data_IF_821338288683
#
_entry.id   IF_821338288683
#
_cell.length_a   1.000
_cell.length_b   1.000
_cell.length_c   1.000
_cell.angle_alpha   90.00
_cell.angle_beta   90.00
_cell.angle_gamma   90.00
#
_symmetry.space_group_name_H-M   'P 1'
#
loop_
_entity.id
_entity.type
_entity.pdbx_description
1 polymer ?
#
# COMPACT_ATOMS: atom_id res chain seq x y z
N UNK A 1 38.14 -4.66 -15.84
CA UNK A 1 37.17 -6.27 -15.30
C UNK A 1 35.95 -5.55 -14.59
N UNK A 2 34.90 -5.60 -14.85
CA UNK A 2 33.74 -5.29 -13.58
C UNK A 2 33.40 -6.72 -12.73
N UNK A 3 33.29 -7.29 -11.84
CA UNK A 3 31.72 -8.17 -11.32
C UNK A 3 30.90 -8.05 -11.85
N UNK A 4 30.28 -8.91 -12.35
CA UNK A 4 28.45 -8.27 -12.53
C UNK A 4 28.07 -9.30 -11.88
N UNK A 5 26.52 -8.89 -11.03
CA UNK A 5 25.91 -9.47 -10.12
C UNK A 5 26.10 -9.10 -8.86
N UNK A 6 26.89 -8.03 -8.54
CA UNK A 6 26.62 -7.36 -7.09
C UNK A 6 26.02 -6.35 -7.42
N UNK A 7 25.93 -6.02 -5.81
CA UNK A 7 24.77 -4.87 -5.42
C UNK A 7 24.66 -4.36 -4.40
N UNK A 8 24.70 -3.07 -4.83
CA UNK A 8 24.32 -2.42 -3.71
C UNK A 8 23.27 -1.51 -3.51
N UNK A 9 22.88 -1.77 -2.17
CA UNK A 9 21.67 -1.03 -1.96
C UNK A 9 21.64 0.25 -0.49
N UNK A 10 20.89 1.20 -1.16
CA UNK A 10 21.00 2.25 -0.25
C UNK A 10 19.59 2.84 0.46
N UNK A 11 19.94 2.71 1.97
CA UNK A 11 18.95 3.30 2.99
C UNK A 11 18.56 4.41 3.20
N UNK A 12 17.74 5.22 3.02
CA UNK A 12 17.10 6.32 3.75
C UNK A 12 16.78 6.26 5.53
N UNK A 13 17.02 6.71 6.07
CA UNK A 13 16.41 6.35 7.53
C UNK A 13 16.09 7.88 7.78
N UNK A 14 14.63 8.01 8.21
CA UNK A 14 13.87 8.80 8.70
C UNK A 14 14.24 9.64 10.00
N UNK A 15 14.70 8.08 11.31
CA UNK A 15 15.43 8.91 12.46
C UNK A 15 16.57 8.57 12.39
N UNK A 16 16.85 9.19 13.41
CA UNK A 16 18.72 9.14 13.72
C UNK A 16 18.76 7.60 14.67
N UNK A 17 19.43 7.04 14.14
CA UNK A 17 19.49 5.58 14.99
C UNK A 17 21.11 5.71 15.50
N UNK A 18 21.30 5.01 16.79
CA UNK A 18 22.43 4.36 16.74
C UNK A 18 23.17 3.27 16.00
N UNK A 19 24.51 3.49 16.28
CA UNK A 19 26.04 2.58 15.89
C UNK A 19 24.71 1.25 15.85
N UNK A 20 24.42 0.96 17.06
CA UNK A 20 24.10 -0.82 16.78
C UNK A 20 22.87 -0.96 16.41
N UNK A 21 22.03 -0.07 16.21
CA UNK A 21 20.58 -0.15 15.51
C UNK A 21 21.05 -0.37 13.89
N UNK A 22 21.53 1.26 13.54
CA UNK A 22 22.41 1.02 12.29
C UNK A 22 23.04 -1.21 11.47
N UNK A 23 23.94 -1.37 12.65
CA UNK A 23 24.53 -2.46 12.28
C UNK A 23 23.17 -3.49 12.25
N UNK A 24 22.19 -3.56 13.13
CA UNK A 24 21.25 -4.20 13.15
C UNK A 24 20.30 -4.02 11.93
N UNK A 25 19.85 -2.80 11.53
CA UNK A 25 18.91 -2.63 10.00
C UNK A 25 20.00 -3.16 8.85
N UNK A 26 20.94 -3.03 9.01
CA UNK A 26 22.48 -3.40 7.82
C UNK A 26 21.92 -4.84 7.94
N UNK A 27 21.90 -5.98 8.62
CA UNK A 27 21.58 -7.14 9.09
C UNK A 27 20.38 -7.78 8.37
N UNK A 28 19.26 -7.03 8.79
CA UNK A 28 17.90 -6.98 8.28
C UNK A 28 17.60 -7.25 6.77
N UNK A 29 18.36 -6.15 6.57
CA UNK A 29 18.15 -5.87 5.17
C UNK A 29 18.83 -6.73 4.11
N UNK A 30 20.37 -7.50 4.31
CA UNK A 30 20.68 -8.26 3.94
C UNK A 30 20.04 -9.30 4.21
N UNK A 31 19.61 -10.03 5.33
CA UNK A 31 18.82 -11.41 5.22
C UNK A 31 17.73 -11.57 4.09
N UNK A 32 16.48 -9.80 4.32
CA UNK A 32 16.00 -9.94 3.11
C UNK A 32 16.13 -10.11 1.95
N UNK A 33 16.82 -9.50 1.25
CA UNK A 33 17.80 -9.46 0.03
C UNK A 33 18.36 -11.15 -0.09
N UNK A 34 18.84 -11.42 1.09
CA UNK A 34 19.12 -13.33 0.67
C UNK A 34 18.21 -14.18 0.49
N UNK A 35 17.16 -13.86 1.26
CA UNK A 35 16.06 -14.40 1.17
C UNK A 35 15.16 -14.75 -0.24
N UNK A 36 15.04 -13.44 -0.69
CA UNK A 36 15.01 -13.15 -2.21
C UNK A 36 15.77 -13.22 -3.61
N UNK A 37 16.89 -13.53 -3.37
CA UNK A 37 18.34 -13.35 -4.21
C UNK A 37 17.90 -14.02 -5.36
N UNK A 38 18.24 -13.76 -6.66
CA UNK A 38 18.44 -14.24 -7.78
C UNK A 38 19.69 -14.99 -8.10
N UNK A 39 19.83 -15.92 -9.16
CA UNK A 39 20.46 -16.74 -8.93
C UNK A 39 21.65 -16.07 -10.23
N UNK A 40 23.11 -16.16 -9.26
CA UNK A 40 24.14 -15.37 -9.28
C UNK A 40 24.29 -13.57 -9.01
N UNK A 41 23.51 -13.35 -8.40
CA UNK A 41 23.26 -11.94 -7.87
C UNK A 41 23.88 -12.31 -6.71
N UNK A 42 24.32 -11.13 -5.90
CA UNK A 42 24.98 -11.12 -4.77
C UNK A 42 24.94 -9.64 -3.91
N UNK A 43 25.21 -10.03 -2.66
CA UNK A 43 25.03 -8.47 -1.91
C UNK A 43 26.66 -7.85 -1.82
N UNK A 44 26.68 -6.42 -2.07
CA UNK A 44 28.38 -6.15 -1.88
C UNK A 44 28.13 -5.43 -0.70
N UNK A 45 27.60 -4.07 -0.85
CA UNK A 45 27.00 -3.45 0.52
C UNK A 45 25.97 -2.72 0.78
N UNK A 46 25.86 -2.80 1.47
CA UNK A 46 24.89 -1.67 2.62
C UNK A 46 24.80 -0.52 2.61
N UNK A 47 24.42 0.61 2.05
CA UNK A 47 24.74 2.16 2.43
C UNK A 47 23.68 2.85 3.25
N UNK A 48 24.10 3.06 4.11
CA UNK A 48 23.11 4.36 5.14
C UNK A 48 23.52 5.47 4.73
N UNK A 49 22.02 6.20 4.03
CA UNK A 49 22.25 7.68 3.18
C UNK A 49 22.87 8.46 4.48
N UNK A 50 23.48 9.79 4.34
CA UNK A 50 24.23 10.50 5.55
C UNK A 50 22.65 11.70 5.27
N UNK A 51 22.12 12.39 6.30
CA UNK A 51 21.37 13.75 5.98
C UNK A 51 22.09 14.63 5.69
N UNK A 52 21.88 15.59 4.65
CA UNK A 52 22.53 17.00 4.17
C UNK A 52 21.77 17.94 4.13
N UNK A 53 21.72 18.54 4.95
CA UNK A 53 20.85 19.87 5.48
C UNK A 53 20.81 21.13 4.21
N UNK A 54 19.60 21.51 3.48
CA UNK A 54 19.78 22.29 2.90
C UNK A 54 19.04 23.59 3.47
N UNK A 55 19.23 24.84 3.41
CA UNK A 55 18.70 26.10 3.61
C UNK A 55 18.61 27.10 2.69
N UNK A 56 17.42 27.75 2.48
CA UNK A 56 17.25 28.85 1.79
C UNK A 56 17.04 30.59 2.62
N UNK A 57 17.64 30.92 2.17
CA UNK A 57 17.44 32.41 2.10
C UNK A 57 16.98 33.72 1.06
N UNK A 58 16.34 34.17 1.17
CA UNK A 58 15.86 34.97 0.52
C UNK A 58 14.48 35.86 0.88
N UNK A 59 14.16 36.64 0.00
CA UNK A 59 12.51 37.76 0.26
C UNK A 59 11.36 37.77 -0.37
N UNK A 60 10.62 36.97 0.00
CA UNK A 60 9.42 36.59 -0.66
C UNK A 60 8.02 37.45 -0.18
N UNK A 61 7.70 38.41 -1.76
CA UNK A 61 7.01 39.47 -1.37
C UNK A 61 5.28 38.62 -1.69
N UNK A 62 4.34 38.22 -1.19
CA UNK A 62 2.99 37.68 -0.46
C UNK A 62 1.85 38.99 -1.19
N UNK A 63 0.86 38.21 -1.08
CA UNK A 63 -0.85 39.18 -1.49
C UNK A 63 -0.98 39.86 -0.49
N UNK A 64 -1.69 40.39 -0.48
CA UNK A 64 -2.33 41.24 0.88
C UNK A 64 -3.73 40.36 1.49
N UNK A 65 -4.58 39.45 0.69
CA UNK A 65 -5.47 39.07 1.25
C UNK A 65 -4.51 37.75 1.94
N UNK A 66 -3.71 36.86 1.24
CA UNK A 66 -2.83 35.46 1.61
C UNK A 66 -2.56 35.73 3.45
N UNK A 67 -2.36 34.89 4.02
CA UNK A 67 -2.04 34.28 5.56
C UNK A 67 -0.62 33.60 5.11
N UNK A 68 0.36 35.00 6.03
CA UNK A 68 1.59 34.61 5.58
C UNK A 68 2.21 33.49 6.24
N UNK A 69 1.69 32.65 7.00
CA UNK A 69 2.02 31.18 8.16
C UNK A 69 1.61 29.71 6.92
N UNK A 70 0.38 30.48 6.48
CA UNK A 70 -0.02 29.65 5.45
C UNK A 70 0.42 29.66 4.06
N UNK A 71 1.46 30.29 3.73
CA UNK A 71 2.00 30.71 2.24
C UNK A 71 3.73 29.92 2.84
N UNK A 72 4.07 30.04 4.13
CA UNK A 72 5.20 29.89 4.51
C UNK A 72 5.09 28.40 4.24
N UNK A 73 4.49 27.50 5.11
CA UNK A 73 3.91 26.53 5.20
C UNK A 73 3.76 25.70 3.90
N UNK A 74 2.77 26.07 3.03
CA UNK A 74 2.96 25.09 1.85
C UNK A 74 4.24 25.81 0.92
N UNK A 75 5.48 26.61 1.00
CA UNK A 75 6.95 26.38 0.71
C UNK A 75 7.48 25.57 1.19
N UNK A 76 7.31 25.54 2.23
CA UNK A 76 8.22 24.40 2.71
C UNK A 76 7.58 22.70 2.66
N UNK A 77 6.24 22.99 2.68
CA UNK A 77 5.94 21.32 1.87
C UNK A 77 6.47 20.97 0.95
N UNK A 78 6.06 22.13 -0.15
CA UNK A 78 6.00 22.09 -1.28
C UNK A 78 7.57 21.40 -1.84
N UNK A 79 8.88 22.25 -1.37
CA UNK A 79 10.12 21.93 -0.91
C UNK A 79 10.34 20.73 -0.98
N UNK A 80 10.14 20.55 0.67
CA UNK A 80 10.14 18.80 1.38
C UNK A 80 9.63 17.83 0.23
N UNK A 81 8.43 18.00 -0.04
CA UNK A 81 7.59 16.98 -1.53
C UNK A 81 8.87 17.01 -2.24
N UNK A 82 9.19 18.07 -2.87
CA UNK A 82 10.50 18.38 -4.31
C UNK A 82 11.37 17.15 -4.27
N UNK A 83 12.01 17.67 -3.04
CA UNK A 83 13.49 17.22 -2.42
C UNK A 83 13.64 15.97 -2.12
N UNK A 84 12.21 15.54 -0.97
CA UNK A 84 12.13 13.63 -0.77
C UNK A 84 10.74 13.21 -1.04
N UNK A 85 10.80 13.20 -2.64
CA UNK A 85 9.57 12.52 -2.93
C UNK A 85 8.57 11.42 -1.89
N UNK A 86 7.78 11.58 -1.42
CA UNK A 86 7.47 10.50 -0.57
C UNK A 86 6.25 9.41 -1.56
N UNK A 87 6.57 8.18 -0.85
CA UNK A 87 5.98 6.97 -1.79
C UNK A 87 4.74 6.75 -1.51
N UNK A 88 3.74 7.34 -2.74
CA UNK A 88 2.09 7.04 -1.77
C UNK A 88 1.91 5.32 -1.74
N UNK A 89 1.41 4.86 -0.72
CA UNK A 89 0.78 3.58 -0.58
C UNK A 89 -0.67 3.61 -1.03
N UNK A 90 -1.21 2.75 -1.38
CA UNK A 90 -2.88 2.18 -1.59
C UNK A 90 -2.84 0.89 -1.48
N UNK A 91 -4.19 1.10 -0.85
CA UNK A 91 -4.98 -0.40 -0.45
C UNK A 91 -5.42 -1.02 -2.03
N UNK A 92 -4.83 -1.93 -2.21
CA UNK A 92 -4.87 -2.89 -3.35
C UNK A 92 -6.72 -3.36 -3.38
N UNK A 93 -7.27 -3.77 -2.33
CA UNK A 93 -8.84 -4.17 -2.67
C UNK A 93 -9.44 -2.56 -2.66
N UNK A 94 -9.03 -1.90 -2.26
CA UNK A 94 -10.26 -0.56 -2.78
C UNK A 94 -9.65 -0.04 -4.15
N UNK A 95 -8.33 -0.41 -4.50
CA UNK A 95 -7.99 -0.23 -5.70
C UNK A 95 -8.75 -1.06 -6.74
N UNK A 96 -8.91 -2.51 -6.76
CA UNK A 96 -9.65 -3.49 -7.18
C UNK A 96 -11.11 -2.79 -7.15
N UNK A 97 -11.47 -2.88 -5.96
CA UNK A 97 -13.38 -3.16 -5.59
C UNK A 97 -13.80 -1.55 -5.96
N UNK A 98 -13.28 -0.28 -5.50
CA UNK A 98 -13.74 1.04 -5.60
C UNK A 98 -13.31 1.75 -6.67
N UNK A 99 -12.17 1.53 -7.52
CA UNK A 99 -11.65 2.24 -8.78
C UNK A 99 -11.63 1.54 -9.80
N UNK A 100 -12.02 0.62 -9.89
CA UNK A 100 -11.92 -0.51 -10.90
C UNK A 100 -10.88 -1.28 -11.78
N UNK A 101 -9.79 -1.11 -10.78
CA UNK A 101 -7.89 -1.48 -11.58
C UNK A 101 -8.47 -3.29 -11.62
N UNK A 102 -7.68 -3.57 -12.91
CA UNK A 102 -7.55 -4.93 -13.30
C UNK A 102 -6.95 -6.23 -12.18
N UNK A 103 -7.34 -7.00 -11.21
CA UNK A 103 -6.66 -7.59 -10.39
C UNK A 103 -5.47 -7.80 -10.66
N UNK A 104 -4.82 -7.96 -11.88
CA UNK A 104 -3.74 -8.56 -12.27
C UNK A 104 -2.61 -7.07 -12.12
N UNK A 105 -3.25 -6.05 -12.39
CA UNK A 105 -2.34 -5.21 -12.60
C UNK A 105 -1.80 -4.82 -11.00
N UNK A 106 -2.77 -5.03 -10.07
CA UNK A 106 -3.09 -4.64 -8.39
C UNK A 106 -1.95 -5.75 -7.80
N UNK A 107 -1.86 -7.21 -8.46
CA UNK A 107 -1.09 -8.34 -7.56
C UNK A 107 0.02 -9.10 -8.56
N UNK A 108 0.56 -7.90 -9.54
CA UNK A 108 1.37 -8.66 -10.57
C UNK A 108 3.08 -8.76 -9.92
N UNK A 109 3.27 -8.88 -8.57
CA UNK A 109 3.81 -8.33 -8.10
C UNK A 109 4.34 -9.50 -6.65
N UNK A 110 5.50 -8.87 -5.76
CA UNK A 110 5.29 -9.08 -4.12
C UNK A 110 4.13 -9.13 -3.68
N UNK A 111 3.71 -10.10 -3.26
CA UNK A 111 1.90 -9.50 -2.43
C UNK A 111 2.22 -8.69 -1.37
N UNK A 112 1.43 -7.28 -1.57
CA UNK A 112 1.42 -6.36 -0.84
C UNK A 112 1.45 -6.03 0.89
N UNK A 113 2.06 -6.03 1.51
CA UNK A 113 1.81 -6.31 3.47
C UNK A 113 1.32 -5.02 3.49
N UNK A 114 1.35 -4.07 3.67
CA UNK A 114 1.26 -2.83 3.57
C UNK A 114 1.36 -1.78 2.70
N UNK A 115 0.93 -2.23 1.90
CA UNK A 115 -0.05 -1.19 0.29
C UNK A 115 0.55 -1.52 -0.69
N UNK A 116 -0.04 -1.19 -1.95
CA UNK A 116 0.77 -1.35 -3.20
C UNK A 116 1.24 0.07 -3.73
N UNK A 117 2.09 0.45 -4.54
CA UNK A 117 2.65 0.91 -5.17
C UNK A 117 2.74 0.75 -6.43
N UNK A 118 2.73 2.07 -6.92
CA UNK A 118 2.29 2.02 -8.55
C UNK A 118 3.85 2.36 -9.03
N UNK A 119 4.62 1.85 -10.04
CA UNK A 119 5.74 2.20 -10.92
C UNK A 119 6.02 3.80 -10.67
N UNK A 120 5.34 3.93 -10.84
CA UNK A 120 5.52 5.75 -11.40
C UNK A 120 5.54 6.88 -10.51
N UNK A 121 5.16 5.99 -9.10
CA UNK A 121 5.62 6.66 -7.86
C UNK A 121 6.75 6.77 -7.22
N UNK A 122 7.76 5.47 -7.95
CA UNK A 122 8.96 5.39 -7.64
C UNK A 122 10.15 6.87 -8.26
N UNK A 123 10.35 7.15 -7.65
CA UNK A 123 11.27 8.10 -8.03
C UNK A 123 12.54 7.86 -7.93
N UNK A 124 13.41 8.37 -9.05
CA UNK A 124 14.57 8.00 -8.99
C UNK A 124 15.13 9.47 -7.43
N UNK A 125 16.34 8.76 -6.93
CA UNK A 125 17.20 9.57 -5.70
C UNK A 125 17.61 10.97 -6.95
N UNK A 126 17.16 12.54 -6.07
CA UNK A 126 17.49 13.25 -6.49
C UNK A 126 19.64 13.36 -6.42
N UNK A 127 19.50 13.63 -7.78
CA UNK A 127 21.33 13.88 -7.56
C UNK A 127 22.10 14.82 -7.58
N UNK A 128 21.25 16.09 -8.04
CA UNK A 128 21.42 17.43 -8.02
C UNK A 128 20.11 18.31 -7.80
N UNK A 129 20.52 19.28 -6.48
CA UNK A 129 18.73 20.37 -6.94
C UNK A 129 19.62 22.01 -7.33
N UNK A 130 18.92 22.39 -8.34
CA UNK A 130 18.75 23.74 -8.86
C UNK A 130 18.08 24.43 -8.03
N UNK A 131 18.55 26.11 -7.84
CA UNK A 131 18.17 27.07 -7.54
C UNK A 131 17.13 28.01 -8.51
N UNK A 132 17.18 27.50 -9.92
CA UNK A 132 15.76 27.91 -10.81
C UNK A 132 14.67 26.97 -10.23
N UNK A 133 14.95 25.85 -10.09
CA UNK A 133 13.62 24.63 -9.69
C UNK A 133 13.05 25.34 -8.09
N UNK A 134 13.81 25.65 -7.83
CA UNK A 134 13.55 25.79 -6.27
C UNK A 134 12.59 27.17 -6.12
N UNK A 135 13.01 28.09 -7.21
CA UNK A 135 12.04 29.29 -7.40
C UNK A 135 11.10 29.34 -7.86
N UNK A 136 11.09 28.23 -9.26
CA UNK A 136 9.91 27.84 -9.96
C UNK A 136 8.40 27.40 -8.99
N UNK A 137 9.29 26.75 -8.18
CA UNK A 137 8.16 25.90 -7.04
C UNK A 137 7.73 26.81 -5.80
N UNK A 138 8.75 27.89 -5.19
CA UNK A 138 8.12 28.94 -4.46
C UNK A 138 7.29 29.87 -5.19
N UNK A 139 7.83 30.30 -6.56
CA UNK A 139 6.58 31.00 -7.30
C UNK A 139 5.26 30.41 -7.86
N UNK A 140 4.92 29.49 -7.43
CA UNK A 140 3.85 28.21 -8.17
C UNK A 140 3.06 28.50 -6.61
N UNK A 141 3.55 28.68 -5.34
CA UNK A 141 2.75 28.95 -4.07
C UNK A 141 1.95 29.90 -4.07
N UNK A 142 0.05 29.32 -4.56
CA UNK A 142 -0.57 30.37 -4.32
C UNK A 142 -0.34 31.40 -2.94
N UNK A 143 -0.37 32.38 -3.53
CA UNK A 143 0.19 33.29 -2.39
C UNK A 143 0.84 34.14 -2.41
N UNK A 144 1.51 33.58 -3.34
CA UNK A 144 3.23 34.36 -3.99
C UNK A 144 3.26 35.45 -4.62
N UNK A 145 4.04 36.58 -4.93
CA UNK A 145 4.44 37.31 -6.19
C UNK A 145 5.23 37.33 -6.34
N UNK A 146 6.44 37.55 -5.74
CA UNK A 146 7.65 38.03 -6.01
C UNK A 146 8.94 36.78 -5.31
N UNK A 147 9.88 36.80 -5.40
CA UNK A 147 10.89 36.20 -4.65
C UNK A 147 12.49 37.05 -5.17
N UNK A 148 13.08 37.22 -4.11
CA UNK A 148 13.94 38.46 -4.95
C UNK A 148 15.34 37.73 -3.40
N UNK A 149 16.74 38.05 -3.57
CA UNK A 149 17.53 37.70 -3.34
C UNK A 149 17.77 36.01 -2.93
N UNK A 150 17.01 35.10 -3.73
CA UNK A 150 17.12 33.55 -3.03
C UNK A 150 18.34 33.13 -3.26
N UNK A 151 19.41 32.65 -2.01
CA UNK A 151 20.44 31.89 -1.73
C UNK A 151 20.29 30.65 -1.21
N UNK A 152 21.18 29.86 -1.76
CA UNK A 152 20.51 28.09 -1.14
C UNK A 152 22.11 28.28 -0.20
N UNK A 153 22.18 27.61 1.46
CA UNK A 153 23.09 26.81 1.79
C UNK A 153 23.11 25.24 2.17
N UNK A 154 24.06 24.72 2.24
CA UNK A 154 24.15 23.35 2.01
C UNK A 154 25.06 23.20 3.54
N UNK A 155 24.36 22.65 4.68
CA UNK A 155 24.89 22.23 5.56
C UNK A 155 25.43 23.72 6.37
N UNK A 156 24.62 24.41 6.22
CA UNK A 156 24.79 25.95 6.76
C UNK A 156 25.96 26.80 5.75
N UNK A 157 26.53 26.22 5.57
CA UNK A 157 27.40 27.20 3.70
C UNK A 157 27.15 27.57 2.86
N UNK A 158 26.75 28.88 2.49
CA UNK A 158 26.59 29.42 0.98
C UNK A 158 26.82 28.66 -0.08
N UNK A 159 26.06 28.64 -0.93
CA UNK A 159 26.24 28.02 -2.37
C UNK A 159 26.26 28.73 -3.31
N UNK A 160 27.70 29.25 -4.11
CA UNK A 160 27.36 29.97 -4.90
C UNK A 160 27.38 29.91 -6.16
N UNK A 161 27.15 28.45 -6.44
CA UNK A 161 26.66 27.99 -8.11
C UNK A 161 25.33 27.69 -7.82
N UNK A 162 24.43 27.72 -8.93
CA UNK A 162 23.08 27.72 -9.05
C UNK A 162 22.47 26.36 -8.81
N UNK A 163 23.48 25.31 -8.60
CA UNK A 163 23.02 24.09 -8.49
C UNK A 163 23.83 23.46 -6.80
N UNK A 164 23.01 22.28 -6.42
CA UNK A 164 24.18 21.33 -5.71
C UNK A 164 23.75 20.21 -5.80
N UNK A 165 25.41 19.61 -5.48
CA UNK A 165 25.72 17.96 -5.95
C UNK A 165 25.74 17.66 -4.90
N UNK A 166 24.98 16.24 -5.04
CA UNK A 166 24.91 15.09 -3.64
C UNK A 166 25.61 14.33 -4.04
N UNK A 167 26.52 13.67 -3.27
CA UNK A 167 27.22 12.18 -3.05
C UNK A 167 26.28 11.20 -3.12
N UNK A 168 26.61 9.69 -3.64
CA UNK A 168 25.71 8.37 -3.90
C UNK A 168 25.28 8.12 -2.31
N UNK A 169 25.88 8.78 -1.19
CA UNK A 169 25.65 7.71 0.22
C UNK A 169 25.05 8.94 0.84
N UNK A 170 24.61 10.65 0.53
CA UNK A 170 23.90 11.72 1.29
C UNK A 170 22.70 11.48 0.36
N UNK A 171 21.88 11.92 1.51
CA UNK A 171 20.39 12.59 0.22
C UNK A 171 19.71 14.24 1.62
N UNK A 172 19.34 14.73 0.39
CA UNK A 172 18.94 16.14 1.14
C UNK A 172 17.55 16.19 1.80
N UNK A 173 17.89 16.80 3.02
CA UNK A 173 16.34 17.11 3.38
C UNK A 173 16.81 18.94 3.59
N UNK A 174 15.16 19.39 3.52
CA UNK A 174 15.26 20.80 3.76
C UNK A 174 15.30 21.06 5.20
N UNK A 175 15.79 22.22 5.76
CA UNK A 175 16.33 22.79 7.25
C UNK A 175 15.12 23.18 7.16
N UNK A 176 14.07 23.20 8.15
CA UNK A 176 13.15 24.33 8.87
C UNK A 176 12.66 23.95 10.06
N UNK A 177 13.52 23.50 10.81
CA UNK A 177 12.93 22.90 12.58
C UNK A 177 14.43 22.64 12.79
N UNK A 178 14.84 23.30 14.22
CA UNK A 178 15.81 23.58 15.00
C UNK A 178 16.20 21.89 15.34
N UNK A 179 17.10 21.15 15.58
CA UNK A 179 17.43 19.98 15.92
C UNK A 179 17.50 19.39 17.35
N UNK A 180 17.50 20.79 18.11
CA UNK A 180 17.34 20.30 19.69
C UNK A 180 16.24 20.72 20.16
N UNK A 181 15.68 21.97 19.76
CA UNK A 181 14.47 22.72 20.26
C UNK A 181 13.64 22.58 19.65
N UNK A 182 13.75 21.43 17.54
CA UNK A 182 12.17 21.46 17.34
C UNK A 182 11.46 23.09 16.76
N UNK A 183 12.23 24.30 17.56
CA UNK A 183 11.56 25.28 16.89
C UNK A 183 11.48 25.69 15.52
N UNK A 184 10.82 26.01 14.81
CA UNK A 184 10.48 26.14 13.08
C UNK A 184 11.63 27.80 13.04
N UNK A 185 12.80 27.33 12.20
CA UNK A 185 13.67 28.58 12.41
C UNK A 185 13.59 28.66 10.45
N UNK A 186 13.58 29.80 9.64
CA UNK A 186 13.37 30.46 8.54
C UNK A 186 14.31 31.21 8.28
N UNK A 187 15.19 31.37 7.15
CA UNK A 187 16.02 32.09 6.59
C UNK A 187 15.33 33.08 5.26
N UNK A 188 13.91 32.70 5.39
CA UNK A 188 13.25 33.64 4.63
C UNK A 188 12.61 34.73 5.18
N UNK A 189 12.44 35.93 4.46
CA UNK A 189 11.40 36.71 4.83
C UNK A 189 10.21 37.36 4.03
N UNK A 190 9.13 37.38 4.50
CA UNK A 190 7.70 37.68 4.06
C UNK A 190 7.87 39.01 3.99
N UNK A 191 7.55 39.62 2.95
CA UNK A 191 7.12 40.72 3.03
C UNK A 191 5.71 41.33 2.01
N UNK A 192 4.80 41.60 3.16
CA UNK A 192 3.41 41.90 2.60
C UNK A 192 3.53 43.87 2.67
N UNK A 193 2.71 44.23 1.42
CA UNK A 193 3.12 45.39 1.04
C UNK A 193 4.45 46.33 1.02
N UNK A 194 5.52 45.40 0.86
CA UNK A 194 6.40 46.18 1.38
C UNK A 194 7.32 45.98 2.17
N UNK A 195 6.35 45.68 3.46
CA UNK A 195 6.55 45.52 4.79
C UNK A 195 7.14 44.28 5.45
N UNK A 196 7.97 43.61 6.66
CA UNK A 196 8.35 42.50 7.14
C UNK A 196 7.08 41.87 7.79
N UNK A 197 6.48 40.86 7.43
CA UNK A 197 5.89 40.24 7.83
C UNK A 197 6.42 38.94 9.10
N UNK A 198 6.18 39.45 10.10
CA UNK A 198 6.28 38.84 11.21
C UNK A 198 5.64 37.52 11.37
N UNK A 199 6.29 36.27 11.34
CA UNK A 199 5.44 34.97 11.44
C UNK A 199 5.30 34.43 12.32
N UNK A 200 4.37 33.90 12.91
CA UNK A 200 4.48 32.88 14.18
C UNK A 200 5.23 31.18 14.12
N UNK A 201 6.32 31.19 14.36
CA UNK A 201 6.63 29.64 14.48
C UNK A 201 5.78 28.66 14.63
N UNK A 202 5.10 29.03 16.07
CA UNK A 202 4.45 27.40 16.60
C UNK A 202 3.41 27.25 15.27
N UNK A 203 2.62 28.43 15.17
CA UNK A 203 1.43 28.26 13.80
C UNK A 203 1.84 27.62 13.29
N UNK A 204 2.73 28.07 12.03
CA UNK A 204 3.86 27.80 10.81
C UNK A 204 4.05 26.12 10.95
N UNK A 205 4.97 25.80 12.07
CA UNK A 205 5.18 24.56 12.43
C UNK A 205 4.18 23.46 12.09
N UNK A 206 2.68 24.03 13.03
CA UNK A 206 1.53 22.91 12.77
C UNK A 206 1.05 22.96 11.71
N UNK A 207 1.11 23.87 10.49
CA UNK A 207 0.14 24.18 9.33
C UNK A 207 1.53 23.22 8.34
N UNK A 208 2.61 23.41 8.93
CA UNK A 208 3.53 22.14 7.74
C UNK A 208 3.35 21.15 8.08
N UNK A 209 3.05 20.67 9.39
CA UNK A 209 2.35 19.27 9.71
C UNK A 209 1.48 18.90 9.26
N UNK A 210 0.39 19.83 9.30
CA UNK A 210 -0.86 19.11 8.59
C UNK A 210 -0.65 19.24 7.23
N UNK A 211 0.02 19.89 6.10
CA UNK A 211 0.48 20.11 4.90
C UNK A 211 0.99 18.96 4.66
N UNK A 212 2.10 18.09 5.14
CA UNK A 212 2.79 16.98 5.03
C UNK A 212 1.65 16.03 4.78
N UNK A 213 0.66 16.11 5.93
CA UNK A 213 -0.02 14.83 6.15
C UNK A 213 -0.73 14.82 5.40
N UNK A 214 -1.10 15.68 4.40
CA UNK A 214 -2.57 15.93 3.62
C UNK A 214 -1.83 15.04 2.43
N UNK A 215 -0.66 15.26 2.06
CA UNK A 215 0.30 15.16 1.30
C UNK A 215 0.52 13.36 1.06
N UNK A 216 0.48 13.03 2.25
CA UNK A 216 1.35 11.86 2.51
C UNK A 216 0.14 10.60 2.30
N UNK A 217 -0.05 9.64 1.86
CA UNK A 217 -0.69 8.38 2.39
C UNK A 217 -0.02 7.29 2.79
N UNK A 218 -0.31 7.34 4.13
CA UNK A 218 0.79 6.03 4.72
C UNK A 218 -0.42 5.20 5.46
N UNK A 219 -0.24 3.91 5.31
CA UNK A 219 -0.87 2.57 5.75
C UNK A 219 0.03 2.13 6.97
N UNK A 220 0.04 2.06 7.85
CA UNK A 220 0.46 1.46 8.76
C UNK A 220 -0.37 0.38 9.21
N UNK A 221 -1.21 -0.30 8.91
CA UNK A 221 -1.58 -1.13 9.36
C UNK A 221 -1.29 -2.70 8.23
N UNK A 222 -1.00 -3.70 8.09
CA UNK A 222 -0.86 -4.77 7.26
C UNK A 222 -2.75 -5.28 6.95
N UNK A 223 -2.30 -5.08 5.55
CA UNK A 223 -3.14 -6.05 5.15
C UNK A 223 -3.66 -7.71 5.51
N UNK A 224 -4.91 -6.99 5.73
CA UNK A 224 -5.74 -8.69 6.23
C UNK A 224 -6.11 -9.48 4.72
N UNK A 225 -5.53 -10.31 3.89
CA UNK A 225 -6.19 -10.52 2.92
C UNK A 225 -7.22 -11.63 3.72
N UNK A 226 -8.40 -11.61 3.78
CA UNK A 226 -9.24 -12.75 3.48
C UNK A 226 -9.36 -13.62 2.74
N UNK A 227 -8.98 -14.70 2.36
CA UNK A 227 -8.64 -15.61 1.36
C UNK A 227 -10.34 -16.33 2.05
N UNK A 228 -11.33 -16.09 1.94
CA UNK A 228 -12.96 -16.78 1.63
C UNK A 228 -12.95 -16.76 0.81
N UNK A 229 -13.12 -18.22 0.06
CA UNK A 229 -13.69 -18.53 -1.08
C UNK A 229 -15.52 -18.37 -0.87
N UNK A 230 -15.88 -18.20 -2.09
CA UNK A 230 -17.26 -17.95 -1.99
C UNK A 230 -18.33 -18.96 -1.52
N UNK A 231 -19.36 -19.04 -0.18
CA UNK A 231 -19.55 -19.81 0.12
C UNK A 231 -20.68 -20.79 -1.08
N UNK A 232 -20.23 -22.06 -1.32
CA UNK A 232 -21.06 -22.59 -2.28
C UNK A 232 -22.71 -22.38 -2.21
N UNK A 233 -23.65 -22.31 -2.87
CA UNK A 233 -24.93 -22.15 -3.15
C UNK A 233 -25.80 -23.50 -2.34
N UNK A 234 -25.39 -24.48 -2.45
CA UNK A 234 -26.02 -25.67 -2.24
C UNK A 234 -25.32 -26.17 -0.73
N UNK A 235 -26.09 -26.64 0.11
CA UNK A 235 -25.64 -27.58 1.22
C UNK A 235 -25.14 -29.42 1.09
N UNK A 236 -24.75 -29.72 1.48
CA UNK A 236 -24.05 -31.28 1.72
C UNK A 236 -25.45 -32.22 1.86
N UNK A 237 -26.11 -31.45 2.27
CA UNK A 237 -27.00 -32.40 2.93
C UNK A 237 -28.45 -31.97 1.32
N UNK A 238 -28.32 -31.02 0.81
CA UNK A 238 -29.39 -30.45 -0.27
C UNK A 238 -28.94 -31.58 -1.42
N UNK A 239 -27.79 -31.94 -1.56
CA UNK A 239 -26.78 -32.88 -2.59
C UNK A 239 -27.19 -34.44 -2.28
N UNK A 240 -27.70 -34.42 -1.28
CA UNK A 240 -27.23 -36.04 -0.80
C UNK A 240 -28.93 -36.24 -0.85
N UNK A 241 -29.68 -35.77 -0.64
CA UNK A 241 -31.42 -35.82 -1.13
C UNK A 241 -31.38 -36.70 -2.53
N UNK A 242 -31.19 -38.13 -2.56
CA UNK A 242 -31.71 -39.00 -3.72
C UNK A 242 -33.18 -38.91 -3.48
N UNK A 243 -33.75 -38.71 -4.20
CA UNK A 243 -35.10 -38.87 -4.66
C UNK A 243 -35.17 -39.77 -5.56
N UNK A 244 -35.63 -41.33 -4.57
CA UNK A 244 -35.69 -42.38 -5.22
C UNK A 244 -36.72 -41.95 -7.00
N UNK A 245 -37.02 -42.08 -7.63
CA UNK A 245 -37.82 -42.12 -8.96
C UNK A 245 -39.52 -42.79 -8.65
N UNK A 246 -39.17 -43.80 -7.73
CA UNK A 246 -40.54 -44.51 -7.25
C UNK A 246 -40.95 -43.61 -5.97
N UNK A 247 -40.90 -43.02 -5.76
CA UNK A 247 -41.35 -42.18 -4.35
C UNK A 247 -42.24 -41.10 -5.61
N UNK A 248 -41.61 -40.94 -6.65
CA UNK A 248 -42.05 -39.18 -7.36
C UNK A 248 -43.84 -39.91 -7.95
N UNK A 249 -43.50 -41.28 -7.74
CA UNK A 249 -44.98 -41.88 -9.24
C UNK A 249 -45.74 -42.81 -8.43
N UNK A 250 -45.58 -42.86 -6.84
CA UNK A 250 -46.46 -43.55 -5.87
C UNK A 250 -47.83 -43.51 -5.63
N UNK A 251 -48.58 -42.19 -6.29
CA UNK A 251 -50.28 -42.71 -6.43
C UNK A 251 -50.67 -43.43 -7.58
N UNK A 252 -49.74 -43.73 -8.63
CA UNK A 252 -50.51 -44.35 -9.91
C UNK A 252 -50.07 -45.85 -10.23
N UNK A 253 -48.47 -46.25 -9.45
CA UNK A 253 -48.11 -47.89 -9.68
C UNK A 253 -48.27 -48.31 -8.57
N UNK A 254 -48.85 -48.07 -7.33
CA UNK A 254 -49.27 -48.80 -6.08
C UNK A 254 -47.99 -48.83 -5.51
N UNK A 255 -46.75 -48.12 -5.55
CA UNK A 255 -45.62 -48.58 -4.66
C UNK A 255 -45.41 -47.84 -3.54
N UNK A 256 -47.30 -47.07 -2.81
CA UNK A 256 -46.93 -46.56 -1.54
C UNK A 256 -47.35 -47.23 -0.38
N UNK A 257 -46.36 -48.62 -0.18
CA UNK A 257 -46.56 -49.34 1.08
C UNK A 257 -45.75 -50.47 1.00
N UNK A 258 -44.27 -50.44 1.41
CA UNK A 258 -43.37 -50.97 1.92
C UNK A 258 -44.02 -51.78 3.81
N UNK A 259 -45.21 -52.64 3.17
CA UNK A 259 -45.91 -53.14 4.01
C UNK A 259 -46.26 -54.52 3.70
N UNK A 260 -45.38 -55.47 3.68
CA UNK A 260 -45.65 -57.36 3.09
C UNK A 260 -46.93 -57.18 3.20
N UNK A 261 -47.31 -58.30 2.19
CA UNK A 261 -48.58 -58.42 2.03
C UNK A 261 -49.15 -59.00 3.31
N UNK A 262 -50.51 -58.79 4.17
CA UNK A 262 -50.84 -59.43 4.87
C UNK A 262 -52.07 -60.34 4.32
N UNK A 263 -51.36 -61.67 4.95
CA UNK A 263 -52.21 -62.45 4.42
C UNK A 263 -53.57 -62.09 5.36
N UNK A 264 -54.63 -62.45 5.26
CA UNK A 264 -56.37 -62.54 5.73
C UNK A 264 -56.26 -64.19 7.03
N UNK A 265 -56.77 -64.14 8.08
CA UNK A 265 -56.77 -65.05 8.95
C UNK A 265 -57.93 -65.56 8.63
N UNK A 266 -57.99 -67.40 8.75
CA UNK A 266 -59.10 -68.03 8.49
C UNK A 266 -60.28 -67.88 8.92
N UNK A 267 -61.50 -68.80 7.73
CA UNK A 267 -62.11 -69.17 8.57
C UNK A 267 -62.63 -70.83 8.42
N UNK A 268 -63.36 -71.46 9.10
CA UNK A 268 -63.39 -72.75 8.74
C UNK A 268 -64.62 -73.60 8.08
N UNK A 269 -64.62 -74.66 7.41
CA UNK A 269 -64.81 -76.14 7.30
C UNK A 269 -66.23 -75.93 6.17
N UNK A 270 -66.03 -76.83 5.17
CA UNK A 270 -67.20 -77.56 5.04
C UNK A 270 -66.85 -78.94 3.66
N UNK A 271 -67.10 -79.72 3.62
CA UNK A 271 -67.40 -81.31 2.80
C UNK A 271 -67.59 -80.81 1.83
N UNK A 272 -66.29 -82.00 0.57
CA UNK A 272 -66.62 -83.48 -0.01
C UNK A 272 -66.76 -82.62 -2.17
N UNK A 273 -65.75 -83.51 -2.35
CA UNK A 273 -66.14 -84.15 -3.62
C UNK A 273 -65.99 -83.16 -5.04
N UNK A 274 -64.91 -83.84 -5.36
CA UNK A 274 -64.77 -84.47 -6.68
C UNK A 274 -63.15 -84.39 -7.78
N UNK A 275 -63.06 -86.05 -7.86
CA UNK A 275 -62.54 -85.88 -9.46
C UNK A 275 -61.43 -85.35 -10.13
N UNK A 276 -59.81 -86.15 -9.37
CA UNK A 276 -58.61 -86.35 -10.36
C UNK A 276 -59.06 -86.18 -12.00
N UNK A 277 -58.01 -85.55 -13.07
CA UNK A 277 -56.67 -86.51 -12.78
C UNK A 277 -55.35 -85.81 -13.48
N UNK A 278 -54.55 -86.09 -12.89
CA UNK A 278 -53.12 -86.17 -13.24
C UNK A 278 -53.12 -86.47 -14.69
N UNK A 279 -52.25 -85.94 -15.38
CA UNK A 279 -51.59 -86.05 -16.66
C UNK A 279 -49.81 -85.62 -16.23
N UNK A 280 -49.51 -86.46 -16.33
CA UNK A 280 -48.30 -86.49 -16.48
C UNK A 280 -47.64 -86.83 -18.45
N UNK A 281 -47.02 -86.38 -18.91
CA UNK A 281 -46.31 -86.50 -20.13
C UNK A 281 -44.81 -86.96 -20.57
N UNK A 282 -44.55 -87.85 -20.41
CA UNK A 282 -43.35 -88.51 -20.58
C UNK A 282 -42.41 -87.81 -21.99
N UNK A 283 -41.51 -87.48 -21.76
CA UNK A 283 -39.94 -88.30 -22.59
C UNK A 283 -38.97 -88.02 -21.86
N UNK A 284 -38.63 -89.31 -21.86
CA UNK A 284 -38.38 -90.26 -22.02
C UNK A 284 -38.20 -91.55 -21.66
#
# INVERSE_FOLDING_TARGET
MGIRGLFEIFIECSEELSELELKFLKREVAEVFHAHRLIGHDLEEVYILKKVYLSIKGDVTIESDSLGELVMAKIYSDLDSYINPQVELYDPMKLWQEKGFNPEQVFAGPLPKFGFIFDHHLTQKVEAIYLSRIKEIILGVEGVKEIKNLQLFKNGLPVFDNFVYFNRTEFPKIQYLDEHTEAFETQLTLLKNRVEYVIDPVITKQLIASEVLSTSKFYHEELNYEEKLPKGRFSLEELQNIILFTTSFQNYLGWAKMGFREMHPKKPRLQCNSSLPIFTFLSR
#
